data_IF_981512895171
#
_entry.id   IF_981512895171
#
_cell.length_a   1.000
_cell.length_b   1.000
_cell.length_c   1.000
_cell.angle_alpha   90.00
_cell.angle_beta   90.00
_cell.angle_gamma   90.00
#
_symmetry.space_group_name_H-M   'P 1'
#
loop_
_entity.id
_entity.type
_entity.pdbx_description
1 polymer ?
#
# COMPACT_ATOMS: atom_id res chain seq x y z
N UNK A 1 -4.90 -22.51 21.83
CA UNK A 1 -3.76 -22.08 21.55
C UNK A 1 -3.83 -21.37 20.46
N UNK A 2 -4.57 -19.87 20.98
CA UNK A 2 -4.84 -18.78 20.03
C UNK A 2 -3.50 -17.98 19.94
N UNK A 3 -3.33 -18.97 18.04
CA UNK A 3 -1.56 -18.79 17.50
C UNK A 3 -2.46 -16.89 17.13
N UNK A 4 -1.92 -15.83 17.50
CA UNK A 4 -1.87 -14.85 17.41
C UNK A 4 -1.30 -14.27 15.33
N UNK A 5 -1.95 -14.19 14.97
CA UNK A 5 -1.70 -13.87 13.69
C UNK A 5 -0.82 -12.94 13.08
N UNK A 6 0.17 -12.84 12.67
CA UNK A 6 1.47 -11.92 11.98
C UNK A 6 0.29 -11.14 11.51
N UNK A 7 0.98 -9.86 11.69
CA UNK A 7 0.37 -8.51 11.00
C UNK A 7 0.73 -8.40 9.34
N UNK A 8 1.67 -9.10 9.38
CA UNK A 8 2.01 -9.17 7.83
C UNK A 8 2.90 -10.25 7.54
N UNK A 9 3.01 -10.81 6.19
CA UNK A 9 4.06 -11.73 5.90
C UNK A 9 4.85 -11.17 4.58
N UNK A 10 6.37 -10.54 4.46
CA UNK A 10 6.47 -9.87 3.50
C UNK A 10 8.29 -11.25 3.13
N UNK A 11 9.02 -10.92 2.40
CA UNK A 11 10.43 -11.67 2.08
C UNK A 11 11.71 -11.23 2.76
N UNK A 12 11.32 -10.02 2.85
CA UNK A 12 12.70 -9.10 3.47
C UNK A 12 12.82 -7.96 3.93
N UNK A 13 12.24 -7.92 5.48
CA UNK A 13 11.74 -6.15 6.06
C UNK A 13 12.82 -5.45 5.48
N UNK A 14 14.31 -5.63 5.61
CA UNK A 14 15.60 -4.38 5.62
C UNK A 14 15.42 -3.91 3.84
N UNK A 15 14.32 -4.62 3.25
CA UNK A 15 14.10 -3.63 1.79
C UNK A 15 13.68 -2.64 2.06
N UNK A 16 12.20 -2.18 3.07
CA UNK A 16 11.86 -1.20 3.21
C UNK A 16 12.18 0.31 3.04
N UNK A 17 13.58 0.84 3.42
CA UNK A 17 14.41 1.45 3.17
C UNK A 17 14.18 1.77 1.21
N UNK A 18 14.93 1.01 0.79
CA UNK A 18 14.40 1.17 -0.87
C UNK A 18 13.55 1.38 -1.38
N UNK A 19 12.15 0.29 -0.85
CA UNK A 19 11.05 0.41 -1.77
C UNK A 19 10.59 2.10 -1.14
N UNK A 20 10.66 2.34 -0.39
CA UNK A 20 10.10 3.69 0.09
C UNK A 20 10.76 5.09 -0.80
N UNK A 21 11.95 4.59 -1.22
CA UNK A 21 12.53 5.89 -2.20
C UNK A 21 12.02 5.74 -3.40
N UNK A 22 11.65 4.21 -3.98
CA UNK A 22 11.26 4.05 -5.09
C UNK A 22 9.25 4.49 -4.90
N UNK A 23 8.81 4.20 -4.43
CA UNK A 23 7.59 4.93 -3.94
C UNK A 23 7.76 6.42 -4.11
N UNK A 24 8.30 7.16 -3.50
CA UNK A 24 8.48 8.53 -3.46
C UNK A 24 8.65 8.41 -4.90
N UNK A 25 9.43 8.07 -6.09
CA UNK A 25 9.44 8.25 -7.08
C UNK A 25 8.57 7.85 -8.14
N UNK A 26 7.68 7.00 -7.43
CA UNK A 26 6.47 6.94 -8.48
C UNK A 26 5.15 7.82 -7.89
N UNK A 27 5.69 8.47 -6.75
CA UNK A 27 4.19 9.42 -6.61
C UNK A 27 4.50 10.56 -7.50
N UNK A 28 5.65 11.05 -7.89
CA UNK A 28 5.71 12.26 -9.00
C UNK A 28 5.12 11.45 -10.10
N UNK A 29 5.20 9.91 -10.49
CA UNK A 29 4.71 9.37 -12.05
C UNK A 29 2.97 9.84 -11.75
N UNK A 30 2.63 9.57 -10.76
CA UNK A 30 1.32 9.89 -10.39
C UNK A 30 0.33 10.37 -10.40
N UNK A 31 0.46 11.29 -10.64
CA UNK A 31 -0.25 12.55 -10.82
C UNK A 31 -1.89 12.55 -10.40
N UNK A 32 -2.43 11.65 -10.73
CA UNK A 32 -3.77 11.26 -10.23
C UNK A 32 -4.25 11.24 -9.16
N UNK A 33 -3.45 10.05 -8.65
CA UNK A 33 -3.57 9.62 -7.35
C UNK A 33 -3.03 10.60 -6.06
N UNK A 34 -1.78 11.51 -6.45
CA UNK A 34 -1.58 12.76 -5.63
C UNK A 34 -2.57 13.49 -5.94
N UNK A 35 -3.24 13.93 -6.93
CA UNK A 35 -4.39 14.93 -6.85
C UNK A 35 -5.50 14.45 -5.77
N UNK A 36 -5.81 13.13 -6.29
CA UNK A 36 -7.03 12.58 -5.39
C UNK A 36 -6.79 12.83 -3.56
N UNK A 37 -5.59 12.64 -3.37
CA UNK A 37 -5.30 12.89 -1.93
C UNK A 37 -5.52 13.85 -1.37
N UNK A 38 -4.84 15.17 -2.29
CA UNK A 38 -5.22 17.05 -2.00
C UNK A 38 -6.42 16.98 -1.99
N UNK A 39 -7.30 16.44 -2.65
CA UNK A 39 -8.62 17.00 -2.81
C UNK A 39 -9.45 16.28 -1.48
N UNK A 40 -9.00 15.07 -1.37
CA UNK A 40 -9.92 14.27 -0.18
C UNK A 40 -9.52 13.80 0.91
N UNK A 41 -7.84 14.67 1.37
CA UNK A 41 -7.64 13.95 2.65
C UNK A 41 -8.09 14.45 3.63
N UNK A 42 -9.08 15.98 3.26
CA UNK A 42 -10.08 16.49 4.62
C UNK A 42 -10.88 16.18 4.51
N UNK A 43 -11.71 15.58 4.23
CA UNK A 43 -13.05 15.33 3.85
C UNK A 43 -13.46 13.57 4.51
N UNK A 44 -11.76 12.75 4.49
CA UNK A 44 -11.45 11.15 4.40
C UNK A 44 -12.78 10.39 4.00
N UNK A 45 -13.12 10.31 2.95
CA UNK A 45 -14.23 9.91 2.08
C UNK A 45 -14.50 8.45 2.14
N UNK A 46 -13.42 7.72 2.93
CA UNK A 46 -13.12 6.15 2.85
C UNK A 46 -13.06 5.57 4.47
N UNK A 47 -13.29 6.82 5.23
CA UNK A 47 -13.38 6.76 6.90
C UNK A 47 -14.20 5.50 7.45
N UNK A 48 -13.72 4.68 7.80
CA UNK A 48 -14.21 3.18 8.68
C UNK A 48 -14.45 2.23 7.25
N UNK A 49 -14.28 2.41 5.95
CA UNK A 49 -14.23 1.19 5.26
C UNK A 49 -13.18 0.80 5.28
N UNK A 50 -13.84 -0.98 5.23
CA UNK A 50 -12.24 -2.22 5.39
C UNK A 50 -12.06 -2.51 4.05
N UNK A 51 -10.92 -2.06 3.69
CA UNK A 51 -10.79 -2.69 2.17
C UNK A 51 -9.62 -3.74 2.03
N UNK A 52 -10.02 -5.14 1.30
CA UNK A 52 -9.54 -6.22 1.04
C UNK A 52 -9.16 -6.24 -0.18
N UNK A 53 -7.47 -5.92 -0.81
CA UNK A 53 -7.44 -5.85 -1.96
C UNK A 53 -6.30 -7.08 -2.28
N UNK A 54 -6.88 -7.70 -3.65
CA UNK A 54 -5.95 -8.71 -4.42
C UNK A 54 -5.56 -8.30 -5.94
N UNK A 55 -4.44 -7.71 -6.10
CA UNK A 55 -3.58 -6.72 -7.30
C UNK A 55 -2.34 -7.41 -6.63
N UNK A 56 -1.34 -7.24 -7.81
CA UNK A 56 -0.07 -7.00 -8.19
C UNK A 56 0.35 -6.09 -7.13
N UNK A 57 1.26 -6.65 -5.82
CA UNK A 57 1.70 -6.02 -5.51
C UNK A 57 3.25 -5.37 -5.96
N UNK A 58 3.37 -4.19 -5.89
CA UNK A 58 4.13 -3.15 -6.85
C UNK A 58 4.38 -2.12 -6.34
N UNK A 59 5.07 -1.05 -6.65
CA UNK A 59 5.62 0.14 -6.02
C UNK A 59 4.24 1.01 -6.32
N UNK A 60 3.22 0.77 -7.76
CA UNK A 60 2.57 1.41 -8.19
C UNK A 60 1.25 1.16 -7.26
N UNK A 61 1.15 0.16 -6.91
CA UNK A 61 0.28 -0.68 -5.80
C UNK A 61 -0.04 -0.19 -4.66
N UNK A 62 1.37 0.29 -4.01
CA UNK A 62 1.98 0.39 -2.49
C UNK A 62 1.02 2.34 -2.82
N UNK A 63 1.41 3.07 -3.63
CA UNK A 63 0.97 4.44 -3.64
C UNK A 63 -0.50 4.28 -3.74
N UNK A 64 -0.93 3.71 -4.34
CA UNK A 64 -2.33 3.45 -4.51
C UNK A 64 -3.09 2.78 -2.73
N UNK A 65 -2.33 2.16 -1.85
CA UNK A 65 -2.54 1.88 -0.66
C UNK A 65 -2.41 3.14 0.21
N UNK A 66 -1.37 3.40 0.11
CA UNK A 66 -1.37 4.62 0.82
C UNK A 66 -2.52 5.65 0.27
N UNK A 67 -2.72 5.69 -0.22
CA UNK A 67 -3.73 6.60 -1.34
C UNK A 67 -4.81 6.72 -0.39
N UNK A 68 -5.63 4.96 -0.54
CA UNK A 68 -6.54 4.54 0.45
C UNK A 68 -6.67 4.58 2.16
N UNK A 69 -5.33 4.69 2.40
CA UNK A 69 -5.21 5.06 3.69
C UNK A 69 -5.45 6.17 3.91
N UNK A 70 -4.62 7.32 3.56
CA UNK A 70 -5.04 9.49 3.42
C UNK A 70 -6.68 9.23 3.35
N UNK A 71 -7.12 8.45 2.51
CA UNK A 71 -8.73 9.21 2.24
C UNK A 71 -9.77 8.54 3.54
N UNK A 72 -8.75 7.67 4.35
CA UNK A 72 -9.26 7.26 5.68
C UNK A 72 -9.94 5.71 5.58
N UNK A 73 -9.40 4.76 5.16
CA UNK A 73 -9.91 3.50 4.88
C UNK A 73 -8.91 2.46 6.00
N UNK A 74 -9.20 1.72 6.13
CA UNK A 74 -8.21 0.18 6.78
C UNK A 74 -8.13 -0.55 5.60
N UNK A 75 -7.15 -1.10 4.91
CA UNK A 75 -6.60 -1.68 4.06
C UNK A 75 -5.51 -2.56 4.36
N UNK A 76 -6.00 -4.32 3.86
CA UNK A 76 -5.41 -5.11 3.93
C UNK A 76 -4.97 -5.70 2.50
N UNK A 77 -4.05 -6.27 2.26
CA UNK A 77 -3.57 -6.33 0.49
C UNK A 77 -3.34 -8.07 0.64
N UNK A 78 -3.10 -8.26 -0.97
CA UNK A 78 -2.21 -9.82 -1.20
C UNK A 78 -2.00 -9.58 -2.55
N UNK A 79 -1.01 -10.24 -3.05
CA UNK A 79 -0.37 -10.76 -4.60
C UNK A 79 -1.70 -11.38 -5.22
N UNK A 80 -2.16 -10.84 -6.52
CA UNK A 80 -3.28 -11.72 -7.20
C UNK A 80 -2.44 -13.20 -7.97
N UNK A 81 -0.45 -12.36 -7.94
CA UNK A 81 0.50 -13.58 -8.68
C UNK A 81 0.93 -13.67 -8.02
N UNK A 82 1.85 -14.89 -7.80
CA UNK A 82 3.02 -15.40 -7.24
C UNK A 82 4.16 -14.67 -7.65
N UNK A 83 4.15 -14.52 -9.03
CA UNK A 83 5.37 -13.92 -9.26
C UNK A 83 5.57 -12.25 -9.40
N UNK A 84 4.58 -11.88 -9.19
CA UNK A 84 4.36 -10.11 -9.52
C UNK A 84 4.22 -9.52 -8.54
N UNK A 85 5.05 -10.07 -7.27
CA UNK A 85 4.82 -9.08 -5.75
C UNK A 85 6.95 -8.85 -6.08
N UNK A 86 6.97 -7.18 -5.84
CA UNK A 86 7.93 -6.64 -5.65
C UNK A 86 8.35 -6.77 -4.75
N UNK A 87 9.14 -7.30 -3.77
CA UNK A 87 9.41 -7.43 -2.80
C UNK A 87 10.03 -6.41 -1.82
N UNK A 88 10.67 -5.48 -2.03
CA UNK A 88 10.95 -4.08 -1.76
C UNK A 88 9.72 -2.68 -1.42
N UNK A 89 8.45 -3.11 -2.56
CA UNK A 89 7.51 -2.33 -2.38
C UNK A 89 6.35 -2.89 -1.34
N UNK A 90 6.15 -4.47 -0.93
CA UNK A 90 5.67 -5.32 0.12
C UNK A 90 6.40 -4.66 1.23
N UNK A 91 7.26 -4.66 1.53
CA UNK A 91 8.51 -4.32 3.21
C UNK A 91 8.26 -3.04 2.93
N UNK A 92 7.99 -2.47 1.95
CA UNK A 92 7.91 -0.98 2.61
C UNK A 92 6.63 -0.27 2.76
N UNK A 93 5.26 -1.24 2.49
CA UNK A 93 4.07 -1.02 2.64
C UNK A 93 3.40 -1.14 4.16
N UNK A 94 2.97 0.34 4.64
CA UNK A 94 1.86 0.28 5.44
C UNK A 94 1.23 -0.58 6.34
#
# INVERSE_FOLDING_TARGET
MSGSKPAYKVADINLADFGRKEIVMAENEMPGLMSLRRRYSTSKPLKGARIAGCLHMTVQTAVLIETLLELGAEVQWSSCNIFSTQDHAADSCP
#
